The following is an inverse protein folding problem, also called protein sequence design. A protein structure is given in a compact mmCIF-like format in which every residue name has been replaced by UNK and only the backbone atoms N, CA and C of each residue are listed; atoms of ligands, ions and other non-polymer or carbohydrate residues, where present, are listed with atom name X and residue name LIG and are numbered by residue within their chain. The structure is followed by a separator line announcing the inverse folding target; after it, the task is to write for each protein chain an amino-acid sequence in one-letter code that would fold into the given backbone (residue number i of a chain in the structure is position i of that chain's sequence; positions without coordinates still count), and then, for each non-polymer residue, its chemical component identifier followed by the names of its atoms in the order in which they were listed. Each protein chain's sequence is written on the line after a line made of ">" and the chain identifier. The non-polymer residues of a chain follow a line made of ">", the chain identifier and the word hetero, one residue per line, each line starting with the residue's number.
data_IF_945963224474
#
_entry.id   IF_945963224474
#
_cell.length_a   1.000
_cell.length_b   1.000
_cell.length_c   1.000
_cell.angle_alpha   90.00
_cell.angle_beta   90.00
_cell.angle_gamma   90.00
#
_symmetry.space_group_name_H-M   'P 1'
#
loop_
_entity.id
_entity.type
_entity.pdbx_description
1 polymer ?
#
# COMPACT_ATOMS: atom_id res chain seq x y z
N UNK A 1 33.79 17.12 -11.05
CA UNK A 1 32.30 17.60 -10.46
C UNK A 1 31.49 16.80 -11.33
N UNK A 2 30.85 15.92 -11.06
CA UNK A 2 29.28 16.25 -11.43
C UNK A 2 28.51 14.75 -10.56
N UNK A 3 27.63 14.52 -9.20
CA UNK A 3 26.99 14.20 -8.79
C UNK A 3 25.97 13.62 -9.95
N UNK A 4 25.44 12.33 -9.81
CA UNK A 4 24.55 11.96 -10.52
C UNK A 4 23.43 11.83 -9.50
N UNK A 5 22.51 13.26 -9.67
CA UNK A 5 21.06 13.82 -9.22
C UNK A 5 20.30 12.22 -9.02
N UNK A 6 20.01 12.01 -7.88
CA UNK A 6 18.61 11.57 -7.18
C UNK A 6 17.28 11.94 -7.48
N UNK A 7 16.83 11.19 -8.76
CA UNK A 7 15.40 11.21 -9.19
C UNK A 7 14.85 10.14 -8.44
N UNK A 8 14.08 10.03 -7.10
CA UNK A 8 12.90 8.38 -6.95
C UNK A 8 12.12 9.26 -8.14
N UNK A 9 12.12 8.07 -8.61
CA UNK A 9 11.00 8.06 -9.77
C UNK A 9 9.74 7.09 -9.00
N UNK A 10 9.17 8.12 -8.21
CA UNK A 10 7.94 8.43 -7.64
C UNK A 10 7.18 8.86 -8.68
N UNK A 11 6.80 7.74 -9.70
CA UNK A 11 5.87 8.11 -10.86
C UNK A 11 4.26 8.13 -10.18
N UNK A 12 3.79 9.65 -10.44
CA UNK A 12 2.32 9.14 -10.15
C UNK A 12 0.86 9.03 -11.04
N UNK A 13 0.29 8.19 -11.02
CA UNK A 13 -0.75 8.39 -11.66
C UNK A 13 -0.65 6.38 -12.65
N UNK A 14 -0.91 5.67 -11.65
CA UNK A 14 -1.29 4.30 -12.24
C UNK A 14 -2.37 3.78 -10.64
N UNK A 15 -3.63 3.57 -11.07
CA UNK A 15 -4.50 2.90 -9.82
C UNK A 15 -3.62 1.54 -10.56
N UNK A 16 -2.62 1.39 -9.71
CA UNK A 16 -1.82 -0.10 -10.36
C UNK A 16 -2.11 -1.12 -9.20
N UNK A 17 -1.85 -2.45 -9.55
CA UNK A 17 -2.72 -3.45 -9.25
C UNK A 17 -1.51 -3.48 -7.60
N UNK A 18 -0.32 -3.08 -8.24
CA UNK A 18 0.79 -3.19 -7.10
C UNK A 18 0.35 -1.83 -5.72
N UNK A 19 -0.31 -0.54 -6.12
CA UNK A 19 -0.50 0.52 -5.02
C UNK A 19 -1.37 -0.52 -4.16
N UNK A 20 -2.35 -1.81 -4.76
CA UNK A 20 -3.58 -1.90 -3.62
C UNK A 20 -2.67 -2.98 -2.67
N UNK A 21 -1.78 -3.72 -3.14
CA UNK A 21 -1.39 -4.54 -2.33
C UNK A 21 -0.43 -4.36 -1.47
N UNK A 22 0.34 -3.16 -1.69
CA UNK A 22 1.24 -2.17 -1.06
C UNK A 22 0.20 -1.76 0.18
N UNK A 23 -1.11 -0.95 -0.12
CA UNK A 23 -2.10 -0.61 1.03
C UNK A 23 -2.90 -1.66 2.30
N UNK A 24 -2.67 -3.34 1.62
CA UNK A 24 -2.82 -4.40 2.26
C UNK A 24 -2.13 -4.86 2.91
N UNK A 25 -0.47 -4.64 2.39
CA UNK A 25 0.71 -4.63 3.37
C UNK A 25 0.91 -3.74 4.44
N UNK A 26 0.49 -2.24 4.55
CA UNK A 26 0.36 -1.25 5.53
C UNK A 26 -0.79 -1.78 6.50
N UNK A 27 -1.74 -1.98 5.95
CA UNK A 27 -3.12 -2.49 6.81
C UNK A 27 -2.61 -3.48 7.82
N UNK A 28 -1.68 -4.81 7.15
CA UNK A 28 -1.53 -5.83 8.13
C UNK A 28 -0.43 -5.37 9.15
N UNK A 29 0.30 -4.59 8.77
CA UNK A 29 1.45 -3.82 9.84
C UNK A 29 0.73 -3.15 10.74
N UNK A 30 -0.66 -2.13 11.09
CA UNK A 30 -1.22 -1.74 11.76
C UNK A 30 -1.96 -2.81 12.48
N UNK A 31 -2.74 -3.94 11.49
CA UNK A 31 -3.04 -5.19 12.37
C UNK A 31 -2.82 -5.62 13.38
N UNK A 32 -1.56 -6.07 12.73
CA UNK A 32 -0.16 -6.93 13.07
C UNK A 32 -0.22 -6.49 14.66
N UNK A 33 0.05 -4.69 14.75
CA UNK A 33 0.42 -3.74 15.57
C UNK A 33 -0.72 -3.63 17.01
N UNK A 34 -2.33 -4.24 16.52
CA UNK A 34 -3.20 -4.37 16.99
C UNK A 34 -3.79 -3.25 17.33
N UNK A 35 -3.59 -1.77 16.30
CA UNK A 35 -4.26 -0.75 16.11
C UNK A 35 -5.37 -0.88 14.88
N UNK A 36 -5.58 -1.82 14.12
CA UNK A 36 -6.89 -2.41 13.46
C UNK A 36 -7.35 -3.58 14.26
N UNK A 37 -8.25 -4.09 14.30
CA UNK A 37 -8.84 -5.83 14.62
C UNK A 37 -9.00 -6.46 13.30
N UNK A 38 -9.08 -8.11 12.99
CA UNK A 38 -9.07 -8.67 12.23
C UNK A 38 -10.73 -8.57 11.32
N UNK A 39 -11.52 -8.20 11.42
CA UNK A 39 -12.85 -7.70 10.90
C UNK A 39 -12.39 -6.95 10.18
N UNK A 40 -11.90 -5.44 11.06
CA UNK A 40 -11.64 -4.11 10.08
C UNK A 40 -10.60 -4.30 9.15
N UNK A 41 -9.39 -5.08 9.15
CA UNK A 41 -8.12 -5.57 8.29
C UNK A 41 -8.96 -6.01 7.28
N UNK A 42 -9.66 -7.65 7.03
CA UNK A 42 -10.56 -8.35 6.61
C UNK A 42 -11.57 -7.39 5.45
N UNK A 43 -11.63 -6.85 6.30
CA UNK A 43 -13.04 -5.62 5.35
C UNK A 43 -12.65 -4.46 4.18
N UNK A 44 -11.02 -3.81 5.23
CA UNK A 44 -10.51 -3.07 3.91
C UNK A 44 -9.76 -3.78 2.94
N UNK A 45 -9.12 -4.53 3.12
CA UNK A 45 -8.64 -6.03 2.17
C UNK A 45 -9.10 -6.31 0.98
N UNK A 46 -10.39 -6.71 1.21
CA UNK A 46 -11.72 -6.80 0.49
C UNK A 46 -11.90 -6.00 -0.19
N UNK A 47 -12.18 -4.94 0.37
CA UNK A 47 -12.95 -3.26 -0.59
C UNK A 47 -11.56 -3.17 -1.75
N UNK A 48 -10.05 -3.26 -1.09
CA UNK A 48 -9.27 -3.03 -1.91
C UNK A 48 -8.88 -4.38 -3.03
N UNK A 49 -9.05 -5.16 -2.28
CA UNK A 49 -8.90 -6.63 -3.82
C UNK A 49 -10.54 -6.55 -4.84
N UNK A 50 -11.32 -5.89 -4.45
CA UNK A 50 -12.53 -5.88 -5.40
C UNK A 50 -12.23 -4.24 -6.25
N UNK A 51 -11.39 -3.18 -6.24
CA UNK A 51 -10.62 -2.35 -6.96
C UNK A 51 -9.48 -2.87 -8.16
N UNK A 52 -9.63 -4.33 -7.84
CA UNK A 52 -8.47 -4.54 -9.18
C UNK A 52 -9.80 -5.29 -10.22
#
# INVERSE_FOLDING_TARGET
>A
MALPNTNVVSSPAGFDPDDIFSKIERLAALHSKGILSDDEFAAKKTELLQRL
#
